data_IF_534294291306
#
_entry.id   IF_534294291306
#
_cell.length_a   1.000
_cell.length_b   1.000
_cell.length_c   1.000
_cell.angle_alpha   90.00
_cell.angle_beta   90.00
_cell.angle_gamma   90.00
#
_symmetry.space_group_name_H-M   'P 1'
#
loop_
_entity.id
_entity.type
_entity.pdbx_description
1 polymer ?
#
# COMPACT_ATOMS: atom_id res chain seq x y z
N UNK A 1 2.24 2.74 -21.04
CA UNK A 1 2.40 2.02 -19.77
C UNK A 1 2.25 3.14 -18.96
N UNK A 2 1.44 3.77 -17.85
CA UNK A 2 1.71 4.60 -16.98
C UNK A 2 2.13 6.01 -17.52
N UNK A 3 1.21 6.78 -17.56
CA UNK A 3 1.34 8.20 -18.05
C UNK A 3 0.84 8.75 -16.72
N UNK A 4 1.24 8.63 -16.02
CA UNK A 4 1.53 9.52 -14.21
C UNK A 4 2.30 10.67 -13.84
N UNK A 5 2.29 11.87 -14.88
CA UNK A 5 3.12 12.25 -14.37
C UNK A 5 2.33 13.79 -14.97
N UNK A 6 1.12 14.31 -14.14
CA UNK A 6 0.51 15.29 -14.65
C UNK A 6 0.82 16.96 -13.93
N UNK A 7 1.99 16.85 -13.69
CA UNK A 7 2.87 17.76 -13.17
C UNK A 7 3.45 18.78 -14.95
N UNK A 8 2.91 19.70 -14.76
CA UNK A 8 2.92 20.56 -16.20
C UNK A 8 4.26 20.57 -16.16
N UNK A 9 5.18 20.75 -16.99
CA UNK A 9 6.10 21.44 -18.19
C UNK A 9 7.68 21.41 -17.53
N UNK A 10 8.26 20.49 -18.62
CA UNK A 10 10.00 21.08 -18.67
C UNK A 10 11.10 20.32 -17.96
N UNK A 11 11.54 19.51 -18.50
CA UNK A 11 12.86 18.75 -18.32
C UNK A 11 13.25 18.11 -17.15
N UNK A 12 12.85 16.71 -17.02
CA UNK A 12 13.63 15.92 -15.88
C UNK A 12 12.41 14.35 -15.62
N UNK A 13 11.64 14.16 -16.64
CA UNK A 13 11.44 12.62 -16.71
C UNK A 13 10.59 12.12 -15.36
N UNK A 14 10.25 12.64 -14.10
CA UNK A 14 9.89 12.00 -12.89
C UNK A 14 8.17 11.88 -12.45
N UNK A 15 7.28 11.40 -12.42
CA UNK A 15 5.94 10.68 -12.51
C UNK A 15 5.39 11.38 -10.97
N UNK A 16 5.36 12.60 -10.80
CA UNK A 16 4.50 13.34 -9.60
C UNK A 16 3.31 13.78 -9.98
N UNK A 17 1.84 13.59 -9.39
CA UNK A 17 0.58 14.10 -9.32
C UNK A 17 0.62 14.39 -8.04
N UNK A 18 0.99 15.82 -8.08
CA UNK A 18 0.88 17.06 -6.72
C UNK A 18 1.85 17.02 -5.54
N UNK A 19 2.99 17.11 -6.01
CA UNK A 19 4.39 17.35 -5.23
C UNK A 19 4.34 18.83 -5.32
N UNK A 20 4.02 19.89 -4.01
CA UNK A 20 4.35 20.89 -3.61
C UNK A 20 5.95 21.80 -3.80
N UNK A 21 6.49 21.13 -4.30
CA UNK A 21 7.87 21.10 -4.70
C UNK A 21 9.15 19.26 -4.66
N UNK A 22 10.11 19.74 -5.71
CA UNK A 22 10.85 18.51 -6.23
C UNK A 22 11.48 18.21 -4.54
N UNK A 23 11.51 18.83 -3.50
CA UNK A 23 12.22 17.98 -2.29
C UNK A 23 11.01 18.23 -1.38
N UNK A 24 9.94 18.14 -1.87
CA UNK A 24 8.67 17.81 -0.99
C UNK A 24 9.12 16.39 -0.26
N UNK A 25 8.33 15.56 0.96
CA UNK A 25 8.69 14.54 1.24
C UNK A 25 7.91 13.10 0.31
N UNK A 26 8.18 12.27 -0.04
CA UNK A 26 7.50 11.30 -0.70
C UNK A 26 6.47 11.26 0.48
N UNK A 27 5.51 11.79 0.37
CA UNK A 27 4.31 11.13 1.64
C UNK A 27 4.43 9.60 0.97
N UNK A 28 4.24 9.03 2.30
CA UNK A 28 4.96 7.31 2.34
C UNK A 28 4.17 6.60 1.61
N UNK A 29 4.09 5.62 0.46
CA UNK A 29 2.83 5.71 -0.07
C UNK A 29 2.73 4.32 0.82
N UNK A 30 2.06 4.22 1.96
CA UNK A 30 1.03 3.06 2.24
C UNK A 30 0.90 2.20 1.28
N UNK A 31 1.15 1.07 1.22
CA UNK A 31 0.57 0.29 0.38
C UNK A 31 0.01 -1.41 1.14
N UNK A 32 -1.35 -2.30 0.36
CA UNK A 32 -1.89 -3.30 1.24
C UNK A 32 -0.95 -4.38 0.59
N UNK A 33 -0.07 -5.56 2.02
CA UNK A 33 0.61 -6.18 2.38
C UNK A 33 -0.06 -7.60 2.65
N UNK A 34 -0.25 -8.51 1.86
CA UNK A 34 -0.55 -9.84 2.58
C UNK A 34 0.33 -10.86 2.64
N UNK A 35 0.00 -11.18 3.94
CA UNK A 35 1.04 -12.64 4.63
C UNK A 35 0.67 -13.78 3.43
N UNK A 36 1.62 -14.24 2.21
CA UNK A 36 1.91 -15.52 1.57
C UNK A 36 1.34 -16.74 2.62
N UNK A 37 0.64 -17.46 2.80
CA UNK A 37 0.43 -18.77 3.55
C UNK A 37 1.32 -19.73 3.17
N UNK A 38 1.87 -19.65 2.11
CA UNK A 38 2.90 -20.71 1.14
C UNK A 38 4.47 -20.54 1.46
N UNK A 39 4.89 -19.57 1.30
CA UNK A 39 6.48 -18.89 1.95
C UNK A 39 6.12 -17.88 3.29
N UNK A 40 5.01 -18.07 4.21
CA UNK A 40 5.07 -17.24 5.01
C UNK A 40 5.80 -15.61 5.16
N UNK A 41 6.13 -15.16 3.57
CA UNK A 41 6.30 -13.62 3.42
C UNK A 41 5.35 -12.59 3.10
N UNK A 42 5.48 -11.48 3.73
CA UNK A 42 4.62 -10.80 3.07
C UNK A 42 5.24 -10.22 1.67
N UNK A 43 3.63 -10.32 0.55
CA UNK A 43 4.18 -9.88 -0.52
C UNK A 43 3.21 -8.84 -0.78
N UNK A 44 3.05 -8.05 -2.02
CA UNK A 44 1.97 -7.16 -2.25
C UNK A 44 0.97 -7.78 -2.15
N UNK A 45 -0.54 -7.13 -1.80
CA UNK A 45 -1.76 -8.01 -2.23
C UNK A 45 -2.19 -8.18 -3.64
N UNK A 46 -2.55 -9.65 -4.05
CA UNK A 46 -2.84 -9.57 -5.26
C UNK A 46 -3.69 -9.00 -5.99
N UNK A 47 -4.43 -8.04 -5.30
CA UNK A 47 -5.83 -7.10 -5.53
C UNK A 47 -5.28 -5.85 -5.91
N UNK A 48 -3.77 -5.36 -5.86
CA UNK A 48 -3.16 -4.45 -6.13
C UNK A 48 -2.95 -3.22 -5.54
N UNK A 49 -3.18 -1.89 -5.70
CA UNK A 49 -3.06 -0.76 -4.77
C UNK A 49 -5.15 -0.54 -4.49
N UNK A 50 -5.26 -0.94 -3.12
CA UNK A 50 -6.30 -1.09 -2.34
C UNK A 50 -6.08 0.07 -0.98
N UNK A 51 -7.36 0.78 -0.67
CA UNK A 51 -7.06 2.06 0.15
C UNK A 51 -6.94 1.08 1.22
N UNK A 52 -6.67 1.12 2.29
CA UNK A 52 -6.20 1.47 3.86
C UNK A 52 -7.94 0.21 4.74
N UNK A 53 -9.18 0.85 4.13
CA UNK A 53 -10.10 0.27 4.77
C UNK A 53 -10.72 -0.62 4.15
N UNK A 54 -10.20 -1.16 2.76
CA UNK A 54 -10.26 -2.12 2.02
C UNK A 54 -8.91 -2.72 2.44
N UNK A 55 -7.74 -2.65 2.52
CA UNK A 55 -6.88 -3.52 2.87
C UNK A 55 -7.14 -4.17 4.63
N UNK A 56 -7.68 -3.08 5.29
CA UNK A 56 -8.31 -3.88 6.78
C UNK A 56 -9.18 -4.55 6.57
N UNK A 57 -10.66 -4.29 6.01
CA UNK A 57 -11.54 -5.33 5.43
C UNK A 57 -11.18 -6.67 5.12
N UNK A 58 -9.88 -6.96 4.82
CA UNK A 58 -9.81 -7.96 3.96
C UNK A 58 -8.63 -8.94 4.67
N UNK A 59 -7.75 -8.28 5.87
CA UNK A 59 -7.11 -8.40 6.94
C UNK A 59 -8.31 -9.71 7.94
N UNK A 60 -8.01 -10.95 8.15
CA UNK A 60 -8.66 -11.78 9.04
C UNK A 60 -7.28 -12.23 10.08
N UNK A 61 -6.33 -11.80 10.15
CA UNK A 61 -5.13 -12.02 11.36
C UNK A 61 -5.06 -11.07 12.38
N UNK A 62 -5.65 -9.79 12.21
CA UNK A 62 -5.29 -8.96 13.20
C UNK A 62 -7.14 -8.45 13.19
N UNK A 63 -6.82 -7.90 15.28
CA UNK A 63 -8.20 -7.59 15.73
C UNK A 63 -8.85 -6.65 15.28
N UNK A 64 -9.60 -6.14 14.68
CA UNK A 64 -10.13 -5.16 13.97
C UNK A 64 -10.15 -5.01 12.46
N UNK A 65 -9.62 -5.92 11.76
CA UNK A 65 -9.51 -6.66 10.45
C UNK A 65 -10.97 -6.76 10.16
N UNK A 66 -11.71 -6.58 8.75
CA UNK A 66 -13.10 -7.46 8.64
C UNK A 66 -13.41 -8.65 7.80
N UNK A 67 -12.29 -9.50 7.55
CA UNK A 67 -12.19 -10.90 8.16
C UNK A 67 -12.82 -11.42 6.09
N UNK A 68 -12.76 -10.50 5.53
CA UNK A 68 -13.39 -10.64 4.22
C UNK A 68 -12.49 -11.42 3.33
N UNK A 69 -11.06 -11.41 3.54
CA UNK A 69 -10.49 -12.64 2.35
C UNK A 69 -10.23 -13.68 2.65
N UNK A 70 -11.25 -14.74 4.12
CA UNK A 70 -11.72 -15.58 3.88
C UNK A 70 -10.42 -16.59 4.98
N UNK A 71 -9.87 -15.83 5.63
CA UNK A 71 -8.19 -16.34 6.13
C UNK A 71 -6.71 -15.57 5.95
N UNK A 72 -6.88 -14.36 5.00
CA UNK A 72 -5.76 -13.92 4.57
C UNK A 72 -5.40 -13.50 5.60
N UNK A 73 -4.41 -12.99 6.19
CA UNK A 73 -3.58 -11.96 6.55
C UNK A 73 -2.78 -10.64 5.91
N UNK A 74 -3.71 -9.34 6.44
CA UNK A 74 -3.20 -8.21 5.48
C UNK A 74 -2.85 -7.18 6.14
N UNK A 75 -1.81 -6.22 5.92
CA UNK A 75 -1.31 -5.42 6.46
C UNK A 75 -0.85 -3.79 6.09
N UNK A 76 -1.55 -2.51 6.42
CA UNK A 76 -1.21 -1.52 5.54
C UNK A 76 -0.20 -0.94 6.13
N UNK A 77 1.29 -0.97 5.50
CA UNK A 77 2.51 -0.44 5.93
C UNK A 77 3.18 0.17 4.39
N UNK A 78 4.09 0.90 4.85
CA UNK A 78 5.04 1.49 3.57
C UNK A 78 5.88 0.14 2.71
N UNK A 79 6.54 -1.17 3.68
CA UNK A 79 7.52 -2.08 3.17
C UNK A 79 7.17 -3.30 4.03
N UNK A 80 7.08 -4.40 3.04
CA UNK A 80 6.42 -5.72 3.76
C UNK A 80 7.65 -5.77 4.95
N UNK A 81 9.00 -5.77 5.57
CA UNK A 81 9.75 -5.50 6.50
C UNK A 81 9.23 -4.76 7.95
N UNK A 82 8.42 -3.73 7.76
CA UNK A 82 7.68 -2.78 8.87
C UNK A 82 6.92 -3.31 9.54
N UNK A 83 6.81 -3.26 10.65
CA UNK A 83 5.63 -3.78 11.72
C UNK A 83 4.39 -3.52 11.14
N UNK A 84 3.36 -4.38 11.29
CA UNK A 84 1.80 -4.35 11.44
C UNK A 84 1.25 -2.82 12.14
N UNK A 85 1.12 -2.21 11.72
CA UNK A 85 0.27 -1.05 12.13
C UNK A 85 -1.05 -1.45 12.80
N UNK A 86 -1.69 -1.45 13.98
CA UNK A 86 -2.79 -2.31 14.68
C UNK A 86 -3.94 -1.06 13.31
N UNK A 87 -4.95 -1.85 13.23
CA UNK A 87 -6.44 -1.00 12.31
C UNK A 87 -6.84 -0.75 13.55
N UNK A 88 -6.74 0.28 13.40
CA UNK A 88 -7.85 1.45 14.32
C UNK A 88 -9.41 1.22 14.61
#
# INVERSE_FOLDING_TARGET
>A
MDSCDGGKGESGGGCYKWAASADAPREPWYSCFWLNNQTNEWVPAPQGMVSEGQCQALDSCQTGGGGQSGGGCYKWTVSATDPQNQWD
#
